data_IF_674659799333
#
_entry.id   IF_674659799333
#
_cell.length_a   1.000
_cell.length_b   1.000
_cell.length_c   1.000
_cell.angle_alpha   90.00
_cell.angle_beta   90.00
_cell.angle_gamma   90.00
#
_symmetry.space_group_name_H-M   'P 1'
#
loop_
_entity.id
_entity.type
_entity.pdbx_description
1 polymer ?
#
# COMPACT_ATOMS: atom_id res chain seq x y z
N UNK A 1 -1.92 9.66 -9.35
CA UNK A 1 -2.90 9.90 -8.65
C UNK A 1 -2.63 9.42 -7.20
N UNK A 2 -2.86 10.29 -6.31
CA UNK A 2 -2.10 9.88 -5.17
C UNK A 2 -3.35 8.81 -4.68
N UNK A 3 -2.41 7.65 -4.27
CA UNK A 3 -3.86 6.48 -3.31
C UNK A 3 -2.65 5.99 -2.18
N UNK A 4 -3.69 5.01 -1.38
CA UNK A 4 -3.47 4.52 0.04
C UNK A 4 -3.22 3.20 0.30
N UNK A 5 -2.05 2.24 0.60
CA UNK A 5 -2.42 1.04 0.32
C UNK A 5 -2.18 0.91 2.51
N UNK A 6 -2.76 -0.36 2.45
CA UNK A 6 -2.59 -1.00 4.05
C UNK A 6 -1.83 -2.70 3.64
N UNK A 7 -1.37 -2.72 4.67
CA UNK A 7 -1.21 -4.27 5.29
C UNK A 7 -1.11 -4.24 6.50
N UNK A 8 -1.95 -5.39 6.52
CA UNK A 8 -1.89 -5.87 8.19
C UNK A 8 -1.19 -7.42 8.26
N UNK A 9 -0.12 -7.88 8.98
CA UNK A 9 0.35 -9.06 9.09
C UNK A 9 1.11 -9.51 10.19
N UNK A 10 0.84 -10.90 10.84
CA UNK A 10 1.33 -11.03 12.14
C UNK A 10 2.34 -11.58 11.99
N UNK A 11 3.23 -11.77 10.94
CA UNK A 11 4.70 -11.87 10.78
C UNK A 11 5.39 -11.03 9.78
N UNK A 12 6.47 -10.84 10.31
CA UNK A 12 7.58 -9.52 9.95
C UNK A 12 7.74 -9.69 8.61
N UNK A 13 8.31 -11.17 8.04
CA UNK A 13 8.74 -11.79 6.48
C UNK A 13 7.35 -10.85 5.82
N UNK A 14 6.39 -11.81 6.11
CA UNK A 14 5.03 -11.54 4.96
C UNK A 14 4.72 -9.82 4.99
N UNK A 15 4.85 -9.19 6.12
CA UNK A 15 5.02 -8.03 5.50
C UNK A 15 5.91 -6.90 4.47
N UNK A 16 6.97 -7.60 4.87
CA UNK A 16 8.07 -7.40 4.28
C UNK A 16 7.74 -7.77 2.64
N UNK A 17 7.79 -8.85 2.61
CA UNK A 17 7.59 -9.35 1.40
C UNK A 17 6.94 -8.94 0.60
N UNK A 18 5.63 -8.11 0.98
CA UNK A 18 4.57 -7.85 0.58
C UNK A 18 4.15 -6.38 0.12
N UNK A 19 5.40 -5.25 1.13
CA UNK A 19 5.84 -4.52 0.58
C UNK A 19 6.54 -3.91 -0.64
N UNK A 20 7.65 -5.29 -0.13
CA UNK A 20 8.40 -5.16 -1.42
C UNK A 20 8.48 -6.05 -2.98
N UNK A 21 7.19 -6.82 -2.69
CA UNK A 21 6.80 -6.80 -3.92
C UNK A 21 5.91 -5.68 -4.88
N UNK A 22 4.88 -5.26 -3.46
CA UNK A 22 3.89 -4.08 -3.96
C UNK A 22 4.68 -2.66 -4.42
N UNK A 23 6.29 -2.20 -4.18
CA UNK A 23 7.06 -1.11 -4.79
C UNK A 23 7.35 -1.20 -6.04
N UNK A 24 8.27 -2.43 -6.27
CA UNK A 24 8.86 -3.09 -7.39
C UNK A 24 7.32 -2.81 -8.69
N UNK A 25 6.09 -2.56 -8.93
CA UNK A 25 5.04 -2.26 -9.58
C UNK A 25 5.46 -1.26 -10.02
N UNK A 26 5.44 -1.06 -11.67
CA UNK A 26 5.17 0.20 -12.42
C UNK A 26 4.18 0.80 -12.51
N UNK A 27 2.85 0.39 -11.84
CA UNK A 27 2.05 1.46 -11.61
C UNK A 27 2.58 2.72 -10.08
N UNK A 28 3.46 2.23 -9.46
CA UNK A 28 3.65 2.81 -8.29
C UNK A 28 5.09 3.74 -8.55
N UNK A 29 4.07 5.14 -8.97
CA UNK A 29 4.81 6.01 -9.87
C UNK A 29 6.19 6.84 -9.13
N UNK A 30 5.65 6.82 -7.41
CA UNK A 30 6.83 7.53 -6.69
C UNK A 30 5.63 7.12 -5.55
N UNK A 31 6.66 6.90 -4.49
CA UNK A 31 6.36 6.60 -2.57
C UNK A 31 6.31 7.93 -2.66
N UNK A 32 5.12 8.53 -1.70
CA UNK A 32 4.78 9.92 -0.86
C UNK A 32 5.21 9.59 0.56
N UNK A 33 4.80 9.04 1.39
CA UNK A 33 5.02 8.50 2.70
C UNK A 33 4.67 6.67 2.96
N UNK A 34 5.37 6.18 3.86
CA UNK A 34 5.38 4.89 4.19
C UNK A 34 5.63 4.94 5.96
N UNK A 35 4.29 4.46 6.46
CA UNK A 35 4.02 4.45 7.84
C UNK A 35 4.17 2.32 8.38
N UNK A 36 5.26 2.19 9.96
CA UNK A 36 5.16 1.17 10.37
C UNK A 36 4.88 0.93 11.34
N UNK A 37 3.85 0.24 11.97
CA UNK A 37 3.69 -0.22 13.62
C UNK A 37 3.52 -1.49 13.52
N UNK A 38 4.39 -1.83 14.84
CA UNK A 38 4.69 -3.32 15.30
C UNK A 38 3.97 -3.25 16.95
N UNK A 39 3.23 -3.88 17.01
CA UNK A 39 2.32 -3.95 18.57
C UNK A 39 1.83 -5.35 18.44
N UNK A 40 3.14 -5.50 20.07
CA UNK A 40 2.88 -6.99 20.32
C UNK A 40 1.84 -6.98 22.07
N UNK A 41 0.58 -7.58 21.58
CA UNK A 41 -0.42 -8.02 22.38
C UNK A 41 -0.69 -9.36 22.29
N UNK A 42 -0.47 -9.80 24.21
CA UNK A 42 -0.54 -11.03 24.27
C UNK A 42 -0.14 -11.86 24.23
N UNK A 43 1.53 -11.75 23.58
CA UNK A 43 2.43 -13.02 22.85
C UNK A 43 2.26 -13.02 21.21
N UNK A 44 0.93 -12.12 20.42
CA UNK A 44 1.27 -12.32 19.43
C UNK A 44 1.44 -10.71 18.46
N UNK A 45 2.54 -10.89 18.21
CA UNK A 45 2.64 -9.56 17.48
C UNK A 45 1.69 -9.17 16.20
N UNK A 46 1.71 -7.73 15.86
CA UNK A 46 0.88 -7.67 14.86
C UNK A 46 1.41 -6.43 14.17
N UNK A 47 2.16 -6.35 13.01
CA UNK A 47 2.94 -5.38 12.11
C UNK A 47 1.63 -5.08 11.26
N UNK A 48 2.03 -3.35 11.26
CA UNK A 48 0.89 -3.00 9.95
C UNK A 48 1.57 -1.69 9.25
N UNK A 49 1.30 -1.57 8.24
CA UNK A 49 2.28 -0.63 7.14
C UNK A 49 1.03 -0.07 6.46
N UNK A 50 1.33 1.53 6.20
CA UNK A 50 0.74 2.16 5.63
C UNK A 50 2.00 2.91 4.32
N UNK A 51 1.43 2.41 3.33
CA UNK A 51 2.09 3.38 2.15
C UNK A 51 1.03 4.43 0.99
N UNK A 52 1.82 5.26 1.43
CA UNK A 52 1.01 6.22 0.28
C UNK A 52 2.00 6.81 -0.96
N UNK A 53 1.43 6.92 -1.84
CA UNK A 53 2.05 6.76 -3.07
C UNK A 53 1.21 7.44 -4.12
N UNK A 54 1.97 7.79 -5.38
CA UNK A 54 1.32 8.27 -6.61
C UNK A 54 1.09 7.38 -7.30
N UNK A 55 0.29 6.88 -8.00
CA UNK A 55 0.30 5.63 -9.02
C UNK A 55 0.23 6.37 -10.42
N UNK A 56 0.82 5.59 -11.35
CA UNK A 56 1.07 6.25 -12.80
C UNK A 56 -0.36 6.45 -13.30
N UNK A 57 -1.06 7.65 -13.76
CA UNK A 57 -2.24 7.31 -14.72
C UNK A 57 -1.83 7.12 -16.43
N UNK A 58 -2.56 6.01 -16.25
CA UNK A 58 -2.25 5.35 -17.55
C UNK A 58 -3.90 6.19 -18.23
N UNK A 59 -3.42 6.95 -19.31
CA UNK A 59 -4.43 8.06 -19.90
C UNK A 59 -5.17 7.11 -21.17
N UNK A 60 -5.68 6.02 -20.24
CA UNK A 60 -6.65 5.26 -21.09
C UNK A 60 -7.72 4.35 -19.80
N UNK A 61 -8.40 5.26 -19.30
CA UNK A 61 -9.79 4.74 -18.86
C UNK A 61 -10.97 6.18 -18.25
N UNK A 62 -11.11 6.84 -19.12
CA UNK A 62 -12.11 8.12 -18.77
C UNK A 62 -13.22 6.79 -18.13
N UNK A 63 -13.44 6.91 -17.22
CA UNK A 63 -14.67 6.38 -16.53
C UNK A 63 -15.55 7.58 -16.85
N UNK A 64 -16.49 6.83 -17.56
CA UNK A 64 -17.68 8.06 -18.31
C UNK A 64 -18.56 8.37 -16.80
N UNK A 65 -18.30 9.71 -16.74
CA UNK A 65 -18.84 10.62 -16.03
C UNK A 65 -20.63 10.09 -16.13
N UNK A 66 -21.04 9.12 -14.80
CA UNK A 66 -22.39 9.16 -14.30
C UNK A 66 -23.04 10.35 -13.71
N UNK A 67 -23.63 10.92 -15.03
CA UNK A 67 -24.46 11.62 -14.58
C UNK A 67 -25.85 11.24 -14.39
N UNK A 68 -26.36 10.85 -13.41
CA UNK A 68 -28.08 10.46 -13.18
C UNK A 68 -28.47 12.06 -12.18
#
# INVERSE_FOLDING_TARGET
MTRVKFYNNQHLSDIEKDINEFLKKEEVKQLIDFKFTALSKGGTDEYTAVIIYEEHMSPGKEDPQVYE
#
